data_IF_441349996814
#
_entry.id   IF_441349996814
#
_cell.length_a   1.000
_cell.length_b   1.000
_cell.length_c   1.000
_cell.angle_alpha   90.00
_cell.angle_beta   90.00
_cell.angle_gamma   90.00
#
_symmetry.space_group_name_H-M   'P 1'
#
loop_
_entity.id
_entity.type
_entity.pdbx_description
1 polymer ?
#
# COMPACT_ATOMS: atom_id res chain seq x y z
N UNK A 1 21.17 13.61 -20.30
CA UNK A 1 19.89 12.71 -20.03
C UNK A 1 18.77 12.28 -20.51
N UNK A 2 18.01 13.48 -19.78
CA UNK A 2 16.50 13.58 -20.72
C UNK A 2 16.16 13.35 -22.04
N UNK A 3 17.01 13.56 -23.05
CA UNK A 3 16.18 13.43 -24.18
C UNK A 3 16.87 11.80 -24.77
N UNK A 4 17.83 11.25 -24.06
CA UNK A 4 17.91 10.11 -24.22
C UNK A 4 16.77 8.57 -23.84
N UNK A 5 16.52 9.25 -22.39
CA UNK A 5 15.67 8.85 -21.69
C UNK A 5 13.84 8.64 -22.73
N UNK A 6 13.58 9.54 -23.22
CA UNK A 6 12.08 10.05 -24.23
C UNK A 6 12.84 8.95 -25.47
N UNK A 7 13.92 9.07 -25.80
CA UNK A 7 13.96 7.64 -27.45
C UNK A 7 14.09 6.56 -27.02
N UNK A 8 14.12 6.42 -25.62
CA UNK A 8 14.32 4.87 -25.26
C UNK A 8 12.82 4.38 -24.83
N UNK A 9 12.12 5.06 -23.95
CA UNK A 9 10.97 5.18 -24.05
C UNK A 9 9.97 4.62 -25.03
N UNK A 10 10.49 5.21 -25.91
CA UNK A 10 9.28 5.35 -27.49
C UNK A 10 9.72 4.10 -28.38
N UNK A 11 11.17 3.65 -28.66
CA UNK A 11 11.16 2.34 -28.70
C UNK A 11 11.12 0.98 -27.88
N UNK A 12 10.68 1.20 -26.86
CA UNK A 12 10.54 -0.11 -25.94
C UNK A 12 8.84 -0.55 -26.01
N UNK A 13 8.11 0.70 -25.97
CA UNK A 13 6.69 0.66 -25.94
C UNK A 13 6.20 0.78 -27.12
N UNK A 14 5.30 0.33 -27.63
CA UNK A 14 4.74 0.58 -29.08
C UNK A 14 3.76 1.55 -28.69
N UNK A 15 3.49 1.89 -27.46
CA UNK A 15 2.50 2.85 -27.11
C UNK A 15 3.18 4.67 -26.93
N UNK A 16 2.07 4.99 -26.85
CA UNK A 16 2.39 6.49 -27.34
C UNK A 16 2.36 7.27 -25.55
N UNK A 17 3.50 8.10 -24.75
CA UNK A 17 3.62 8.45 -23.69
C UNK A 17 3.75 10.33 -23.87
N UNK A 18 2.48 10.81 -23.19
CA UNK A 18 2.80 12.11 -23.25
C UNK A 18 3.31 12.47 -22.01
N UNK A 19 4.08 13.93 -21.73
CA UNK A 19 4.27 14.53 -20.61
C UNK A 19 3.71 15.36 -20.57
N UNK A 20 2.84 15.90 -19.24
CA UNK A 20 2.34 16.87 -18.94
C UNK A 20 3.52 18.04 -19.03
N UNK A 21 3.51 19.21 -19.81
CA UNK A 21 4.63 20.10 -20.59
C UNK A 21 5.01 21.21 -18.88
N UNK A 22 3.82 21.46 -18.02
CA UNK A 22 3.85 21.93 -17.31
C UNK A 22 4.62 21.59 -15.87
N UNK A 23 5.05 20.90 -16.19
CA UNK A 23 5.48 19.36 -15.11
C UNK A 23 6.65 18.69 -15.59
N UNK A 24 6.88 19.09 -16.62
CA UNK A 24 8.19 17.86 -17.23
C UNK A 24 9.64 18.35 -16.63
N UNK A 25 9.64 20.39 -16.43
CA UNK A 25 11.20 20.26 -16.01
C UNK A 25 11.09 20.38 -14.41
N UNK A 26 12.09 19.53 -13.86
CA UNK A 26 12.19 20.42 -12.70
C UNK A 26 12.27 21.79 -11.62
N UNK A 27 11.34 22.20 -11.12
CA UNK A 27 10.93 23.33 -10.55
C UNK A 27 10.84 23.11 -8.42
N UNK A 28 11.12 24.00 -8.10
CA UNK A 28 11.49 23.73 -6.33
C UNK A 28 10.55 24.22 -6.00
N UNK A 29 9.53 25.54 -6.77
CA UNK A 29 8.48 25.77 -6.15
C UNK A 29 7.00 25.10 -6.21
N UNK A 30 7.60 24.47 -7.14
CA UNK A 30 6.33 23.13 -7.33
C UNK A 30 4.90 24.07 -7.94
N UNK A 31 4.86 24.72 -8.96
CA UNK A 31 3.87 26.13 -8.91
C UNK A 31 2.65 25.29 -9.44
N UNK A 32 2.89 24.37 -10.11
CA UNK A 32 1.10 23.32 -10.13
C UNK A 32 0.89 22.79 -9.40
N UNK A 33 1.26 22.55 -8.14
CA UNK A 33 0.70 21.50 -7.08
C UNK A 33 0.69 22.32 -5.54
N UNK A 34 -0.32 22.49 -4.82
CA UNK A 34 0.15 22.91 -3.19
C UNK A 34 0.57 22.05 -2.31
N UNK A 35 0.98 20.70 -2.91
CA UNK A 35 1.72 19.17 -1.77
C UNK A 35 2.18 18.53 -3.21
N UNK A 36 3.53 18.25 -3.37
CA UNK A 36 3.60 17.31 -4.39
C UNK A 36 3.96 15.71 -4.25
N UNK A 37 2.80 15.69 -3.54
CA UNK A 37 2.45 14.14 -3.45
C UNK A 37 1.46 13.02 -4.28
N UNK A 38 1.86 12.09 -4.57
CA UNK A 38 0.54 11.18 -5.80
C UNK A 38 -0.37 10.89 -4.71
N UNK A 39 -0.50 11.02 -3.59
CA UNK A 39 -1.67 10.86 -3.12
C UNK A 39 -2.75 11.70 -2.98
N UNK A 40 -2.16 12.62 -3.35
CA UNK A 40 -2.93 13.98 -3.28
C UNK A 40 -3.89 14.28 -5.23
N UNK A 41 -5.21 13.78 -5.21
CA UNK A 41 -6.24 14.19 -6.26
C UNK A 41 -5.59 15.27 -7.14
N UNK A 42 -5.25 16.51 -6.60
CA UNK A 42 -4.70 17.90 -6.92
C UNK A 42 -3.81 17.90 -7.86
N UNK A 43 -2.62 16.31 -7.61
CA UNK A 43 -1.24 16.19 -8.03
C UNK A 43 -1.69 16.24 -9.48
N UNK A 44 -3.07 15.24 -9.56
CA UNK A 44 -3.23 14.72 -11.02
C UNK A 44 -4.11 15.84 -11.50
N UNK A 45 -4.39 16.90 -11.83
CA UNK A 45 -5.58 17.73 -12.41
C UNK A 45 -5.02 17.63 -13.71
N UNK A 46 -3.59 18.05 -14.11
CA UNK A 46 -2.99 18.25 -15.21
C UNK A 46 -2.80 16.93 -16.07
N UNK A 47 -2.39 16.05 -15.85
CA UNK A 47 -2.30 14.18 -16.03
C UNK A 47 -3.59 14.20 -16.56
N UNK A 48 -4.72 13.98 -15.79
CA UNK A 48 -6.11 13.68 -15.90
C UNK A 48 -6.48 14.33 -17.71
N UNK A 49 -6.51 16.34 -17.04
CA UNK A 49 -6.79 16.34 -18.79
C UNK A 49 -5.92 16.15 -20.28
N UNK A 50 -4.67 16.60 -19.23
CA UNK A 50 -3.91 15.33 -20.76
C UNK A 50 -4.36 13.91 -21.24
N UNK A 51 -4.94 13.12 -20.37
CA UNK A 51 -5.42 11.86 -20.51
C UNK A 51 -6.35 11.98 -21.44
N UNK A 52 -7.48 12.77 -20.96
CA UNK A 52 -8.85 12.61 -22.13
C UNK A 52 -8.77 13.83 -22.83
N UNK A 53 -8.02 14.39 -23.06
CA UNK A 53 -7.38 14.61 -24.92
C UNK A 53 -7.29 13.55 -25.31
N UNK A 54 -5.98 12.91 -25.07
CA UNK A 54 -4.97 11.81 -26.05
C UNK A 54 -5.79 10.02 -25.83
N UNK A 55 -6.82 10.62 -25.19
CA UNK A 55 -7.56 9.38 -24.55
C UNK A 55 -6.48 8.32 -23.89
N UNK A 56 -5.54 8.83 -22.76
CA UNK A 56 -4.71 7.79 -22.89
C UNK A 56 -5.46 6.68 -21.22
N UNK A 57 -4.48 5.50 -21.79
CA UNK A 57 -5.55 4.22 -20.65
C UNK A 57 -4.63 4.19 -19.09
N UNK A 58 -3.21 4.92 -18.92
CA UNK A 58 -2.91 5.30 -17.77
C UNK A 58 -2.69 6.76 -17.46
N UNK A 59 -2.95 7.31 -15.99
CA UNK A 59 -2.09 8.77 -15.59
C UNK A 59 -0.95 7.94 -14.02
N UNK A 60 -0.10 8.99 -14.98
CA UNK A 60 1.03 7.96 -13.33
C UNK A 60 1.80 9.12 -13.34
N UNK A 61 2.04 9.58 -11.97
CA UNK A 61 3.08 10.26 -11.55
C UNK A 61 3.93 10.03 -10.05
N UNK A 62 4.90 10.63 -10.04
CA UNK A 62 5.72 10.26 -8.84
C UNK A 62 6.06 11.21 -8.00
N UNK A 63 6.18 11.43 -6.85
CA UNK A 63 6.89 12.20 -5.98
C UNK A 63 7.98 12.42 -6.33
N UNK A 64 8.58 13.76 -5.57
CA UNK A 64 10.12 14.59 -6.13
C UNK A 64 11.10 14.04 -5.99
N UNK A 65 11.49 13.04 -5.02
CA UNK A 65 12.37 11.61 -4.90
C UNK A 65 12.35 10.45 -5.74
N UNK A 66 11.13 10.74 -6.43
CA UNK A 66 10.62 9.67 -7.40
C UNK A 66 10.47 7.90 -6.47
N UNK A 67 10.29 8.10 -5.28
CA UNK A 67 10.19 6.25 -4.49
C UNK A 67 8.58 6.21 -4.39
N UNK A 68 7.41 7.08 -4.49
CA UNK A 68 6.37 6.87 -4.63
C UNK A 68 5.92 7.08 -6.25
N UNK A 69 4.65 5.86 -6.11
CA UNK A 69 3.92 6.17 -7.44
C UNK A 69 2.29 6.36 -7.50
N UNK A 70 1.37 7.48 -8.04
CA UNK A 70 0.34 7.10 -7.83
C UNK A 70 -0.38 7.20 -9.61
N UNK A 71 -1.21 6.63 -9.34
CA UNK A 71 -1.69 5.92 -10.76
C UNK A 71 -3.49 6.39 -10.58
N UNK A 72 -3.77 6.58 -11.74
CA UNK A 72 -5.02 6.35 -12.37
C UNK A 72 -4.95 5.60 -13.68
N UNK A 73 -6.36 5.04 -13.62
CA UNK A 73 -6.64 3.61 -14.39
C UNK A 73 -7.77 3.59 -15.35
N UNK A 74 -8.11 4.02 -16.63
CA UNK A 74 -9.05 4.15 -17.27
C UNK A 74 -9.94 2.68 -17.34
N UNK A 75 -11.10 3.16 -16.63
CA UNK A 75 -12.27 2.10 -17.03
C UNK A 75 -13.36 2.33 -18.02
N UNK A 76 -12.92 1.16 -18.71
CA UNK A 76 -13.58 1.01 -20.37
C UNK A 76 -14.36 0.84 -20.32
N UNK A 77 -15.56 0.69 -19.55
CA UNK A 77 -17.35 0.38 -19.65
C UNK A 77 -17.61 1.99 -18.85
N UNK A 78 -16.99 2.81 -18.20
CA UNK A 78 -17.57 3.86 -18.08
C UNK A 78 -16.67 5.28 -18.49
N UNK A 79 -15.78 5.22 -19.06
CA UNK A 79 -14.67 6.17 -19.46
C UNK A 79 -14.05 6.66 -18.77
N UNK A 80 -14.24 6.45 -17.16
CA UNK A 80 -13.80 7.13 -16.13
C UNK A 80 -12.60 7.10 -15.71
N UNK A 81 -11.49 7.55 -15.29
CA UNK A 81 -9.95 7.13 -14.43
C UNK A 81 -10.48 7.36 -13.30
N UNK A 82 -9.75 5.89 -12.57
CA UNK A 82 -9.92 5.94 -11.22
C UNK A 82 -9.00 5.52 -10.32
N UNK A 83 -8.89 6.05 -9.76
CA UNK A 83 -7.27 6.62 -8.87
C UNK A 83 -7.62 5.08 -8.23
N UNK A 84 -6.03 4.33 -8.48
CA UNK A 84 -5.41 3.24 -7.66
C UNK A 84 -5.14 3.57 -6.35
N UNK A 85 -5.56 3.44 -5.33
CA UNK A 85 -4.71 3.28 -3.93
C UNK A 85 -3.16 2.87 -4.07
N UNK A 86 -2.49 3.03 -3.14
CA UNK A 86 -1.42 2.63 -2.84
C UNK A 86 -1.09 1.15 -2.44
N UNK A 87 -2.46 0.59 -2.03
CA UNK A 87 -2.66 -0.56 -1.73
C UNK A 87 -2.79 -1.38 -2.72
N UNK A 88 -3.85 -0.98 -3.61
CA UNK A 88 -4.32 -1.56 -4.84
C UNK A 88 -3.37 -1.45 -5.75
N UNK A 89 -2.69 -0.47 -5.86
CA UNK A 89 -1.42 -0.46 -7.54
C UNK A 89 -0.78 -1.58 -6.94
N UNK A 90 -0.10 -1.38 -5.37
CA UNK A 90 0.95 -2.55 -5.00
C UNK A 90 0.47 -4.08 -4.98
N UNK A 91 -0.68 -4.05 -4.74
CA UNK A 91 -1.41 -5.42 -4.81
C UNK A 91 -1.09 -5.85 -6.25
N UNK A 92 -1.46 -5.15 -6.85
CA UNK A 92 -2.05 -5.43 -8.59
C UNK A 92 -0.39 -5.78 -9.10
N UNK A 93 0.55 -4.86 -8.74
CA UNK A 93 2.00 -4.96 -9.54
C UNK A 93 2.11 -6.39 -8.58
N UNK A 94 2.15 -7.07 -7.34
CA UNK A 94 2.61 -8.15 -6.70
C UNK A 94 1.97 -9.12 -7.27
N UNK A 95 0.76 -9.04 -7.63
CA UNK A 95 0.08 -9.73 -8.39
C UNK A 95 1.04 -10.34 -9.79
N UNK A 96 0.95 -9.50 -10.38
CA UNK A 96 1.56 -8.94 -11.55
C UNK A 96 3.37 -9.90 -11.62
N UNK A 97 3.90 -9.30 -10.80
CA UNK A 97 5.42 -9.81 -10.55
C UNK A 97 5.39 -11.35 -10.62
N UNK A 98 4.37 -11.98 -9.36
CA UNK A 98 4.21 -13.13 -8.89
C UNK A 98 4.22 -14.36 -10.21
N UNK A 99 2.90 -13.74 -11.15
CA UNK A 99 2.48 -14.60 -12.37
C UNK A 99 2.87 -14.59 -13.12
N UNK A 100 3.82 -13.35 -13.48
CA UNK A 100 4.92 -13.45 -14.49
C UNK A 100 6.18 -14.30 -14.11
N UNK A 101 6.77 -14.42 -12.69
CA UNK A 101 7.75 -14.81 -12.43
C UNK A 101 7.61 -16.67 -12.67
N UNK A 102 5.86 -16.54 -11.78
CA UNK A 102 6.08 -18.29 -12.09
C UNK A 102 5.78 -18.63 -13.31
N UNK A 103 5.20 -17.81 -14.37
CA UNK A 103 4.89 -18.25 -15.85
C UNK A 103 6.39 -18.61 -16.57
N UNK A 104 7.39 -17.54 -16.20
CA UNK A 104 8.19 -17.63 -17.04
C UNK A 104 9.75 -18.84 -16.63
N UNK A 105 9.28 -18.90 -15.67
CA UNK A 105 10.39 -20.17 -14.69
C UNK A 105 9.36 -21.22 -14.46
N UNK A 106 8.13 -21.44 -14.60
CA UNK A 106 7.52 -22.67 -14.43
C UNK A 106 7.28 -22.95 -12.80
N UNK A 107 7.79 -22.29 -12.17
CA UNK A 107 7.57 -22.22 -10.46
C UNK A 107 8.16 -20.80 -9.69
N UNK A 108 7.33 -20.67 -8.89
CA UNK A 108 8.72 -19.63 -7.63
C UNK A 108 9.34 -20.15 -7.12
N UNK A 109 10.83 -19.70 -6.66
CA UNK A 109 11.53 -19.93 -5.53
C UNK A 109 10.42 -20.64 -4.51
N UNK A 110 10.76 -22.45 -3.94
CA UNK A 110 10.23 -22.74 -2.68
C UNK A 110 10.68 -21.89 -1.74
N UNK A 111 11.98 -20.71 -1.66
CA UNK A 111 12.05 -19.92 -0.40
C UNK A 111 11.73 -18.57 -0.52
N UNK A 112 10.49 -18.14 -1.74
CA UNK A 112 10.35 -16.73 -1.78
C UNK A 112 9.45 -16.33 -1.59
N UNK A 113 9.80 -14.94 -1.08
CA UNK A 113 8.91 -14.14 -0.13
C UNK A 113 8.44 -12.91 -0.76
N UNK A 114 7.56 -12.35 -0.18
CA UNK A 114 6.85 -10.98 0.03
C UNK A 114 6.99 -10.70 1.08
N UNK A 115 7.28 -8.81 1.29
CA UNK A 115 7.67 -8.82 2.21
C UNK A 115 6.70 -7.03 2.41
N UNK A 116 5.67 -7.00 3.51
CA UNK A 116 5.09 -6.20 3.75
C UNK A 116 4.96 -5.10 4.50
N UNK A 117 4.52 -3.91 4.96
CA UNK A 117 4.53 -3.25 6.54
C UNK A 117 2.95 -4.05 7.03
N UNK A 118 3.17 -3.53 8.04
CA UNK A 118 1.98 -3.96 9.04
C UNK A 118 0.65 -3.49 9.03
N UNK A 119 0.97 -2.31 8.19
CA UNK A 119 -0.72 -1.58 7.78
C UNK A 119 -0.78 -1.38 6.53
N UNK A 120 -0.28 -2.20 5.52
CA UNK A 120 -0.54 -2.65 4.16
C UNK A 120 -1.38 -3.49 4.31
N UNK A 121 -2.23 -3.66 3.09
CA UNK A 121 -3.22 -4.44 2.65
C UNK A 121 -3.36 -6.00 3.29
N UNK A 122 -4.08 -6.74 3.48
CA UNK A 122 -4.12 -7.98 3.21
C UNK A 122 -4.76 -9.03 2.30
N UNK A 123 -5.04 -7.85 1.45
CA UNK A 123 -5.06 -8.70 -0.22
C UNK A 123 -3.29 -8.96 -0.45
N UNK A 124 -2.79 -8.42 0.21
CA UNK A 124 -1.83 -9.81 -0.15
C UNK A 124 -1.00 -10.55 0.62
N UNK A 125 -1.82 -10.42 1.64
CA UNK A 125 -1.70 -11.89 2.23
C UNK A 125 -2.17 -13.10 1.84
N UNK A 126 -3.80 -12.99 1.23
CA UNK A 126 -4.02 -13.44 -0.19
C UNK A 126 -3.56 -14.35 -1.29
N UNK A 127 -2.84 -13.02 -1.51
CA UNK A 127 -2.02 -13.48 -3.33
C UNK A 127 -0.91 -14.15 -2.75
N UNK A 128 -0.38 -13.89 -1.36
CA UNK A 128 1.35 -14.57 -1.12
C UNK A 128 0.61 -15.71 -1.35
N UNK A 129 -0.41 -16.26 -0.27
CA UNK A 129 -1.25 -17.69 0.15
C UNK A 129 -1.69 -18.66 -1.39
N UNK A 130 -1.98 -17.89 -2.09
CA UNK A 130 -2.66 -18.31 -3.72
C UNK A 130 -1.38 -18.88 -4.36
N UNK A 131 -0.04 -17.67 -4.13
CA UNK A 131 1.36 -18.46 -4.41
C UNK A 131 2.12 -19.38 -4.12
N UNK A 132 1.64 -19.83 -2.91
CA UNK A 132 2.46 -20.52 -1.78
C UNK A 132 4.04 -19.79 -1.79
N UNK A 133 4.36 -18.61 -1.35
CA UNK A 133 5.02 -17.92 -0.82
C UNK A 133 4.86 -17.55 0.43
N UNK A 134 6.13 -17.24 1.21
CA UNK A 134 6.05 -16.67 2.35
C UNK A 134 5.91 -15.32 2.50
N UNK A 135 4.67 -14.83 3.24
CA UNK A 135 4.73 -13.51 3.59
C UNK A 135 5.37 -13.01 4.85
N UNK A 136 6.31 -11.91 4.84
CA UNK A 136 7.17 -11.46 6.15
C UNK A 136 6.24 -10.03 6.16
N UNK A 137 5.49 -9.60 7.65
CA UNK A 137 5.35 -8.42 7.72
C UNK A 137 6.37 -7.82 8.66
N UNK A 138 6.83 -6.52 8.13
CA UNK A 138 7.53 -5.51 9.16
C UNK A 138 7.02 -4.65 9.69
N UNK A 139 7.57 -3.59 10.65
CA UNK A 139 6.97 -2.35 10.73
C UNK A 139 7.07 -1.45 9.55
N UNK A 140 5.98 -0.25 10.11
CA UNK A 140 6.74 0.82 8.68
C UNK A 140 7.72 1.43 8.45
N UNK A 141 8.00 1.95 7.70
CA UNK A 141 9.23 2.18 6.69
C UNK A 141 9.89 1.37 5.97
N UNK A 142 10.41 1.57 4.81
CA UNK A 142 10.84 0.98 3.72
C UNK A 142 12.37 0.22 4.23
N UNK A 143 12.54 1.27 5.09
CA UNK A 143 13.90 0.42 5.64
C UNK A 143 14.39 -1.12 6.33
N UNK A 144 12.82 -1.71 6.99
CA UNK A 144 12.72 -2.60 7.39
C UNK A 144 12.10 -3.67 6.24
N UNK A 145 11.79 -3.14 5.49
CA UNK A 145 11.74 -4.51 3.90
C UNK A 145 13.65 -4.19 3.47
N UNK A 146 13.66 -3.45 3.10
CA UNK A 146 15.44 -3.13 2.82
C UNK A 146 16.37 -4.49 4.02
N UNK A 147 15.99 -3.60 5.22
CA UNK A 147 16.89 -4.98 6.40
C UNK A 147 16.48 -6.40 5.49
N UNK A 148 15.36 -6.97 5.55
CA UNK A 148 14.72 -8.09 4.95
C UNK A 148 15.41 -8.57 3.69
N UNK A 149 15.60 -7.70 2.89
CA UNK A 149 16.79 -8.29 1.87
C UNK A 149 18.08 -7.88 2.06
N UNK A 150 18.39 -7.46 2.82
CA UNK A 150 19.94 -7.58 3.50
C UNK A 150 19.99 -8.94 4.44
N UNK A 151 18.83 -9.27 4.98
CA UNK A 151 18.90 -11.03 5.52
C UNK A 151 18.94 -12.22 4.37
N UNK A 152 18.46 -11.94 3.53
CA UNK A 152 18.02 -12.81 2.33
C UNK A 152 20.15 -12.67 1.82
N UNK A 153 20.64 -11.90 1.76
CA UNK A 153 21.70 -11.81 0.68
C UNK A 153 22.64 -12.21 2.32
N UNK A 154 22.78 -12.05 3.13
CA UNK A 154 24.10 -12.17 4.13
C UNK A 154 23.56 -13.73 4.48
N UNK A 155 22.45 -14.22 4.61
CA UNK A 155 22.25 -15.62 5.54
C UNK A 155 22.40 -16.63 4.14
N UNK A 156 22.44 -16.12 2.97
CA UNK A 156 21.99 -17.13 1.44
C UNK A 156 20.70 -18.10 1.62
N UNK A 157 19.64 -17.72 2.53
CA UNK A 157 18.69 -18.43 2.55
C UNK A 157 17.38 -17.22 2.53
N UNK A 158 15.74 -17.74 1.88
CA UNK A 158 15.60 -16.63 1.58
C UNK A 158 15.38 -16.33 0.01
N UNK A 159 14.37 -16.12 -0.73
CA UNK A 159 14.81 -15.04 -2.06
C UNK A 159 13.51 -14.03 -1.87
N UNK A 160 14.04 -13.16 -1.93
CA UNK A 160 13.37 -12.00 -2.15
C UNK A 160 12.20 -11.59 -3.63
N UNK A 161 10.77 -11.62 -3.69
CA UNK A 161 10.09 -11.59 -4.99
C UNK A 161 9.44 -10.33 -5.05
N UNK A 162 9.65 -9.23 -4.04
CA UNK A 162 8.41 -8.17 -4.15
C UNK A 162 8.03 -7.93 -2.64
N UNK A 163 7.93 -6.22 -2.28
CA UNK A 163 8.13 -5.40 -1.35
C UNK A 163 7.53 -4.45 -1.69
N UNK A 164 6.52 -3.83 -0.61
CA UNK A 164 5.48 -3.11 -0.53
C UNK A 164 4.71 -2.19 0.47
N UNK A 165 5.11 -1.01 0.67
CA UNK A 165 4.07 -0.05 1.41
C UNK A 165 2.63 0.64 1.25
N UNK A 166 1.80 0.62 2.06
CA UNK A 166 0.70 1.46 1.71
C UNK A 166 0.70 2.64 1.10
N UNK A 167 2.15 3.53 1.29
CA UNK A 167 2.34 4.61 1.29
C UNK A 167 2.33 4.85 -0.16
N UNK A 168 1.88 4.11 -1.37
CA UNK A 168 2.54 4.25 -2.80
C UNK A 168 4.24 3.77 -3.33
N UNK A 169 4.42 3.27 -2.41
CA UNK A 169 5.91 2.47 -2.73
C UNK A 169 6.25 1.12 -2.78
N UNK A 170 6.57 0.69 -3.78
CA UNK A 170 7.18 -0.85 -3.76
C UNK A 170 8.46 -0.93 -4.44
N UNK A 171 9.06 -2.06 -4.12
CA UNK A 171 10.48 -2.25 -4.63
C UNK A 171 10.31 -3.67 -5.53
N UNK A 172 10.77 -4.06 -6.41
CA UNK A 172 10.35 -5.37 -7.31
C UNK A 172 11.69 -6.11 -7.62
N UNK A 173 12.67 -5.55 -7.10
CA UNK A 173 14.32 -6.52 -7.18
C UNK A 173 15.20 -5.82 -5.93
N UNK A 174 16.11 -6.60 -5.67
CA UNK A 174 17.14 -6.10 -4.88
C UNK A 174 18.32 -5.16 -4.82
N UNK A 175 18.21 -4.47 -6.16
CA UNK A 175 19.01 -3.70 -6.68
C UNK A 175 19.21 -2.28 -5.82
N UNK A 176 17.97 -2.11 -5.21
CA UNK A 176 17.82 -0.65 -4.36
C UNK A 176 17.67 -1.34 -2.47
N UNK A 177 17.17 -0.41 -1.91
CA UNK A 177 17.25 -0.93 -0.13
C UNK A 177 15.53 0.41 0.42
N UNK A 178 14.98 0.63 -0.94
CA UNK A 178 14.06 1.52 -0.83
C UNK A 178 13.32 1.57 -1.75
N UNK A 179 12.04 2.11 -2.00
CA UNK A 179 10.93 2.33 -2.77
C UNK A 179 11.38 2.94 -4.23
N UNK A 180 11.01 2.16 -5.28
CA UNK A 180 11.48 2.78 -6.60
C UNK A 180 10.11 2.82 -7.19
N UNK A 181 9.93 4.32 -7.82
CA UNK A 181 8.56 4.56 -8.44
C UNK A 181 9.17 3.99 -9.93
N UNK A 182 10.24 4.53 -10.43
CA UNK A 182 10.86 3.85 -12.08
C UNK A 182 10.77 2.79 -12.14
N UNK A 183 11.33 1.97 -11.57
CA UNK A 183 10.68 0.20 -11.62
C UNK A 183 9.44 -0.13 -11.55
N UNK A 184 8.64 0.52 -11.11
CA UNK A 184 7.45 0.29 -10.57
C UNK A 184 6.33 1.11 -11.48
N UNK A 185 6.58 2.37 -12.19
CA UNK A 185 6.35 2.55 -13.50
C UNK A 185 6.14 1.79 -14.92
N UNK A 186 7.55 1.28 -15.01
CA UNK A 186 8.23 0.46 -15.98
C UNK A 186 7.00 -1.02 -15.74
N UNK A 187 7.10 -1.53 -14.43
CA UNK A 187 6.11 -2.94 -14.36
C UNK A 187 4.51 -2.46 -14.57
N UNK A 188 4.13 -1.52 -14.10
CA UNK A 188 2.95 -1.25 -14.22
C UNK A 188 2.42 -0.81 -16.08
N UNK A 189 3.19 -0.42 -16.63
CA UNK A 189 3.11 -0.13 -18.13
C UNK A 189 2.80 -1.62 -18.63
N UNK A 190 4.04 -2.37 -18.17
CA UNK A 190 4.31 -3.57 -18.48
C UNK A 190 2.55 -4.78 -18.48
N UNK A 191 2.67 -4.46 -16.97
CA UNK A 191 1.34 -5.17 -16.92
C UNK A 191 -0.20 -4.83 -17.36
N UNK A 192 -0.59 -3.25 -17.75
CA UNK A 192 -1.10 -2.75 -18.88
C UNK A 192 -1.26 -3.31 -19.89
N UNK A 193 -0.12 -3.20 -20.84
CA UNK A 193 0.21 -4.02 -22.01
C UNK A 193 0.18 -5.26 -22.48
N UNK A 194 0.38 -5.66 -21.14
CA UNK A 194 0.24 -7.66 -20.75
C UNK A 194 -1.47 -7.78 -20.71
N UNK A 195 -1.81 -7.33 -20.05
CA UNK A 195 -3.58 -7.01 -19.76
C UNK A 195 -4.36 -6.87 -21.13
N UNK A 196 -3.70 -6.22 -21.61
CA UNK A 196 -4.16 -5.55 -22.99
C UNK A 196 -4.18 -6.76 -24.04
N UNK A 197 -3.41 -7.33 -24.61
CA UNK A 197 -3.10 -8.71 -24.96
C UNK A 197 -4.18 -9.38 -24.72
N UNK A 198 -5.06 -9.84 -23.29
CA UNK A 198 -6.29 -10.29 -22.74
C UNK A 198 -7.92 -9.36 -23.02
N UNK A 199 -7.75 -8.47 -23.52
CA UNK A 199 -8.63 -7.45 -23.50
C UNK A 199 -9.18 -6.97 -22.23
N UNK A 200 -8.15 -6.75 -21.40
CA UNK A 200 -8.73 -5.96 -19.63
C UNK A 200 -7.68 -4.92 -19.46
N UNK A 201 -8.33 -3.92 -19.06
CA UNK A 201 -7.88 -2.91 -18.40
C UNK A 201 -7.26 -3.33 -17.16
N UNK A 202 -6.32 -2.55 -16.55
CA UNK A 202 -5.54 -2.67 -15.40
C UNK A 202 -7.18 -2.50 -14.36
N UNK A 203 -8.20 -1.61 -14.31
CA UNK A 203 -9.23 -2.02 -13.79
C UNK A 203 -9.98 -3.29 -13.76
N UNK A 204 -10.04 -3.58 -14.74
CA UNK A 204 -10.76 -4.78 -14.81
C UNK A 204 -9.90 -6.11 -14.14
N UNK A 205 -8.76 -6.24 -14.04
CA UNK A 205 -7.73 -6.59 -13.25
C UNK A 205 -7.76 -6.96 -11.72
N UNK A 206 -8.14 -5.19 -11.71
CA UNK A 206 -8.27 -5.35 -10.07
C UNK A 206 -9.50 -5.92 -9.59
N UNK A 207 -10.35 -5.83 -10.25
CA UNK A 207 -11.64 -6.26 -9.74
C UNK A 207 -12.04 -7.88 -10.01
N UNK A 208 -10.89 -8.49 -11.02
CA UNK A 208 -10.92 -9.82 -11.14
C UNK A 208 -9.90 -10.25 -9.57
N UNK A 209 -9.10 -9.51 -9.22
CA UNK A 209 -8.40 -10.05 -8.03
C UNK A 209 -9.40 -10.05 -6.75
N UNK A 210 -10.33 -8.69 -6.95
CA UNK A 210 -11.14 -8.44 -5.59
C UNK A 210 -12.21 -9.81 -5.46
N UNK A 211 -12.68 -9.60 -6.40
CA UNK A 211 -13.42 -11.79 -6.79
C UNK A 211 -12.75 -13.17 -6.58
N UNK A 212 -11.42 -12.52 -6.50
CA UNK A 212 -10.86 -13.83 -6.55
C UNK A 212 -10.46 -13.99 -5.20
N UNK A 213 -9.97 -13.09 -4.10
CA UNK A 213 -8.89 -12.99 -3.24
C UNK A 213 -10.16 -12.39 -2.23
N UNK A 214 -11.36 -11.86 -2.41
CA UNK A 214 -12.33 -10.84 -1.88
C UNK A 214 -12.16 -9.68 -1.43
N UNK A 215 -13.05 -8.75 -1.61
CA UNK A 215 -12.94 -7.04 -1.44
C UNK A 215 -12.60 -6.42 -0.09
N UNK A 216 -10.83 -6.16 -0.67
CA UNK A 216 -10.51 -5.83 0.63
C UNK A 216 -11.21 -4.03 0.62
N UNK A 217 -10.80 -3.07 1.08
CA UNK A 217 -11.08 -1.92 1.74
C UNK A 217 -10.17 -1.56 2.55
N UNK A 218 -8.89 -0.77 2.55
CA UNK A 218 -8.12 0.06 3.57
C UNK A 218 -8.17 1.15 3.57
N UNK A 219 -8.21 1.82 4.75
CA UNK A 219 -8.13 3.50 4.93
C UNK A 219 -7.82 4.29 6.07
N UNK A 220 -7.58 5.20 6.44
CA UNK A 220 -6.40 6.02 6.93
C UNK A 220 -7.10 7.19 7.76
N UNK A 221 -7.79 7.12 8.94
CA UNK A 221 -8.14 8.50 9.51
C UNK A 221 -7.17 8.83 10.77
N UNK A 222 -7.07 10.34 10.35
CA UNK A 222 -5.54 11.45 11.17
C UNK A 222 -6.31 11.68 11.55
N UNK A 223 -6.04 11.92 13.04
CA UNK A 223 -6.54 13.06 14.49
C UNK A 223 -5.54 13.74 15.09
N UNK A 224 -5.51 15.08 14.25
CA UNK A 224 -4.24 16.02 14.89
C UNK A 224 -4.91 16.33 16.40
N UNK A 225 -3.56 16.65 17.09
CA UNK A 225 -4.11 17.05 18.94
C UNK A 225 -3.06 18.93 19.02
N UNK A 226 -3.65 19.03 18.03
CA UNK A 226 -3.01 21.05 18.31
C UNK A 226 -2.92 21.20 19.94
N UNK A 227 -1.92 22.18 19.84
CA UNK A 227 -1.90 22.93 21.11
C UNK A 227 -0.68 22.04 22.34
N UNK A 228 -0.11 22.74 23.07
CA UNK A 228 1.58 22.23 24.00
C UNK A 228 0.65 20.86 24.73
N UNK A 229 -0.50 21.08 24.58
CA UNK A 229 -1.11 19.81 25.44
C UNK A 229 -1.37 18.59 24.94
N UNK A 230 -0.97 18.43 23.40
CA UNK A 230 -1.93 17.89 22.32
C UNK A 230 -1.02 16.61 22.47
N UNK A 231 0.95 16.45 22.45
CA UNK A 231 1.16 15.13 22.74
C UNK A 231 1.14 14.82 23.92
N UNK A 232 0.59 15.20 25.12
CA UNK A 232 0.13 14.49 26.34
C UNK A 232 -1.23 14.05 26.40
N UNK A 233 -1.80 14.39 25.70
CA UNK A 233 -3.45 13.80 25.29
C UNK A 233 -3.38 13.14 24.08
N UNK A 234 -1.74 12.76 23.26
CA UNK A 234 -2.26 11.64 22.32
C UNK A 234 -1.52 10.31 23.02
N UNK A 235 -0.22 10.52 24.05
CA UNK A 235 -0.02 10.01 25.05
C UNK A 235 -0.88 9.13 26.25
N UNK A 236 -1.84 9.71 26.43
CA UNK A 236 -2.68 9.02 27.62
C UNK A 236 -4.05 8.64 26.84
N UNK A 237 -4.23 8.73 25.36
CA UNK A 237 -5.23 8.12 25.01
C UNK A 237 -4.59 6.52 24.62
N UNK A 238 -3.15 6.47 24.00
CA UNK A 238 -2.84 5.33 23.63
C UNK A 238 -2.03 4.73 25.35
N UNK A 239 -1.81 5.44 26.12
CA UNK A 239 -2.17 4.45 27.02
C UNK A 239 -3.41 3.96 27.91
N UNK A 240 -4.41 4.94 27.44
CA UNK A 240 -6.03 4.24 28.00
C UNK A 240 -6.02 2.74 27.09
N UNK A 241 -5.68 3.05 25.86
CA UNK A 241 -5.95 1.49 24.82
C UNK A 241 -5.27 0.69 25.12
N UNK A 242 -4.41 0.69 26.34
CA UNK A 242 -3.62 0.07 26.44
C UNK A 242 -3.45 -1.03 27.75
N UNK A 243 -4.24 0.11 28.68
CA UNK A 243 -4.23 -0.58 30.17
C UNK A 243 -5.84 -0.80 29.93
N UNK A 244 -7.03 -0.82 28.88
CA UNK A 244 -7.95 -1.17 28.38
C UNK A 244 -8.12 -1.64 27.61
N UNK A 245 -8.19 -2.84 27.56
CA UNK A 245 -7.52 -4.01 26.04
C UNK A 245 -9.45 -3.81 25.53
N UNK A 246 -9.37 -3.41 24.60
CA UNK A 246 -10.86 -3.98 23.67
C UNK A 246 -11.28 -4.87 23.31
N UNK A 247 -12.47 -5.32 23.61
CA UNK A 247 -13.27 -6.60 23.10
C UNK A 247 -14.29 -6.66 21.39
N UNK A 248 -14.29 -5.60 21.41
CA UNK A 248 -15.33 -4.75 19.98
C UNK A 248 -14.25 -3.42 19.43
N UNK A 249 -14.51 -3.97 18.27
CA UNK A 249 -13.81 -2.08 17.52
C UNK A 249 -15.06 -2.42 16.08
N UNK A 250 -15.65 -1.24 16.15
CA UNK A 250 -16.70 -0.80 15.12
C UNK A 250 -18.12 -2.01 15.25
N UNK A 251 -18.29 -2.44 15.81
CA UNK A 251 -19.19 -3.85 16.12
C UNK A 251 -18.16 -5.65 15.71
N UNK A 252 -16.72 -5.32 15.74
CA UNK A 252 -16.29 -6.41 15.10
C UNK A 252 -15.28 -6.88 16.39
N UNK A 253 -15.45 -8.06 16.65
CA UNK A 253 -14.76 -9.07 17.92
C UNK A 253 -13.91 -8.92 17.67
N UNK A 254 -12.60 -8.18 18.84
CA UNK A 254 -11.21 -8.27 18.68
C UNK A 254 -10.52 -9.94 19.29
N UNK A 255 -9.83 -10.21 18.37
CA UNK A 255 -9.28 -11.81 18.20
C UNK A 255 -7.99 -11.36 19.17
N UNK A 256 -6.93 -10.96 18.69
CA UNK A 256 -5.42 -9.95 19.13
C UNK A 256 -5.07 -8.96 19.50
N UNK A 257 -4.63 -8.71 20.42
CA UNK A 257 -3.78 -7.40 20.40
C UNK A 257 -2.47 -7.56 19.94
N UNK A 258 -1.60 -6.94 19.58
CA UNK A 258 -0.26 -6.94 19.23
C UNK A 258 -0.23 -5.31 19.54
N UNK A 259 0.79 -5.29 20.86
CA UNK A 259 1.38 -4.16 21.25
C UNK A 259 3.06 -4.23 21.31
N UNK A 260 3.39 -3.28 20.47
CA UNK A 260 4.84 -3.41 19.98
C UNK A 260 5.55 -2.58 20.49
N UNK A 261 5.41 -1.88 21.30
CA UNK A 261 6.01 -1.11 22.71
C UNK A 261 6.71 -2.26 23.44
N UNK A 262 5.84 -3.13 23.68
CA UNK A 262 6.06 -4.53 24.92
C UNK A 262 6.36 -5.93 24.34
N UNK A 263 6.61 -6.01 23.12
CA UNK A 263 6.52 -6.84 22.29
C UNK A 263 5.94 -8.19 22.75
N UNK A 264 4.31 -8.04 22.47
CA UNK A 264 3.09 -8.88 22.74
C UNK A 264 2.28 -9.19 21.48
N UNK A 265 2.03 -10.31 21.58
CA UNK A 265 0.13 -10.51 21.30
C UNK A 265 -0.18 -10.87 21.83
N UNK A 266 -1.39 -10.26 22.67
CA UNK A 266 -2.23 -11.23 23.33
C UNK A 266 -3.17 -11.66 22.43
N UNK A 267 -3.83 -13.26 22.36
CA UNK A 267 -5.32 -13.55 22.52
C UNK A 267 -6.38 -13.14 23.08
N UNK A 268 -6.92 -12.57 23.03
CA UNK A 268 -8.35 -12.07 23.98
C UNK A 268 -9.01 -13.10 24.53
N UNK A 269 -9.25 -14.52 23.70
CA UNK A 269 -9.98 -15.62 23.94
C UNK A 269 -9.28 -16.12 25.22
N UNK A 270 -8.30 -16.79 24.31
CA UNK A 270 -7.45 -17.42 25.60
C UNK A 270 -6.46 -17.08 26.57
N UNK A 271 -6.17 -15.75 26.13
CA UNK A 271 -5.22 -14.92 27.52
C UNK A 271 -4.36 -15.29 27.26
N UNK A 272 -3.59 -16.15 26.42
CA UNK A 272 -1.90 -16.14 25.68
C UNK A 272 -1.28 -15.17 25.76
N UNK A 273 -0.06 -15.21 25.91
CA UNK A 273 0.77 -13.91 24.88
C UNK A 273 1.60 -14.60 24.96
N UNK A 274 1.97 -13.90 23.31
CA UNK A 274 3.00 -14.84 22.74
C UNK A 274 4.12 -13.00 22.27
N UNK A 275 5.67 -13.25 21.76
CA UNK A 275 6.09 -12.20 21.24
C UNK A 275 5.72 -11.32 19.69
N UNK A 276 5.77 -10.53 19.29
CA UNK A 276 5.81 -9.92 18.07
C UNK A 276 6.73 -10.54 17.12
N UNK A 277 7.67 -10.73 17.81
CA UNK A 277 9.18 -10.70 16.97
C UNK A 277 9.64 -9.56 15.86
N UNK A 278 8.83 -8.74 16.27
CA UNK A 278 9.60 -7.32 15.39
C UNK A 278 9.96 -6.00 16.69
N UNK A 279 10.82 -5.20 16.23
CA UNK A 279 11.17 -4.12 16.83
C UNK A 279 10.30 -3.67 17.70
N UNK A 280 10.81 -2.91 19.04
CA UNK A 280 10.09 -2.39 19.81
C UNK A 280 9.14 -0.94 19.02
N UNK A 281 8.07 -0.43 19.03
CA UNK A 281 7.70 0.68 18.70
C UNK A 281 6.19 1.08 19.10
N UNK A 282 6.24 2.26 19.05
CA UNK A 282 4.60 2.66 19.72
C UNK A 282 3.79 2.61 18.79
N UNK A 283 2.97 1.11 18.56
CA UNK A 283 2.14 0.95 17.86
C UNK A 283 1.31 -0.29 18.31
N UNK A 284 -0.19 0.25 18.44
CA UNK A 284 -1.03 -1.59 18.80
C UNK A 284 -1.63 -1.57 17.84
N UNK A 285 -1.67 -2.91 17.43
CA UNK A 285 -2.60 -3.50 16.06
C UNK A 285 -3.64 -4.74 16.68
N UNK A 286 -5.23 -4.76 15.71
CA UNK A 286 -6.24 -5.23 16.69
C UNK A 286 -6.04 -6.13 15.05
N UNK A 287 -6.26 -7.85 15.58
CA UNK A 287 -6.86 -8.49 14.41
C UNK A 287 -8.30 -8.83 15.11
N UNK A 288 -9.00 -8.57 14.16
CA UNK A 288 -10.76 -8.68 14.73
C UNK A 288 -11.27 -9.21 13.59
N UNK A 289 -12.42 -10.55 13.74
CA UNK A 289 -13.36 -11.16 13.03
C UNK A 289 -13.22 -11.06 11.68
N UNK A 290 -13.67 -11.83 11.28
CA UNK A 290 -13.90 -11.39 9.28
C UNK A 290 -12.50 -11.50 8.60
N UNK A 291 -11.40 -11.14 9.38
CA UNK A 291 -10.06 -10.44 8.78
C UNK A 291 -9.84 -9.31 8.68
N UNK A 292 -11.07 -8.44 9.47
CA UNK A 292 -10.87 -6.96 9.68
C UNK A 292 -9.58 -6.56 10.50
N UNK A 293 -9.05 -5.63 10.20
CA UNK A 293 -7.74 -4.84 11.74
C UNK A 293 -7.91 -3.41 11.40
N UNK A 294 -7.46 -3.43 12.59
CA UNK A 294 -7.02 -1.73 13.27
C UNK A 294 -5.48 -1.45 13.82
N UNK A 295 -4.95 -0.33 13.41
CA UNK A 295 -3.79 -0.57 13.76
C UNK A 295 -3.61 1.14 14.22
N UNK A 296 -2.83 1.40 15.33
CA UNK A 296 -3.51 2.76 16.04
C UNK A 296 -2.00 3.34 16.03
N UNK A 297 -1.45 3.90 15.78
CA UNK A 297 0.26 4.87 15.59
C UNK A 297 0.16 6.02 15.43
N UNK A 298 0.58 6.69 16.36
CA UNK A 298 1.44 8.17 16.67
C UNK A 298 2.36 8.44 15.69
N UNK A 299 2.25 9.73 15.17
CA UNK A 299 3.55 10.08 15.06
C UNK A 299 4.92 10.74 15.82
N UNK A 300 5.80 10.45 15.00
CA UNK A 300 7.07 10.80 15.56
C UNK A 300 7.43 12.14 15.98
N UNK A 301 6.92 12.66 14.92
CA UNK A 301 7.01 14.58 14.67
C UNK A 301 6.57 15.54 15.12
N UNK A 302 4.68 14.85 14.69
CA UNK A 302 3.35 15.91 15.25
C UNK A 302 3.11 15.43 15.75
N UNK A 303 1.61 16.05 16.87
CA UNK A 303 0.98 15.81 17.76
C UNK A 303 -0.12 15.07 17.13
N UNK A 304 -0.19 13.87 16.42
CA UNK A 304 -0.94 13.45 15.73
C UNK A 304 -0.92 11.93 15.50
N UNK A 305 -2.13 11.16 15.34
CA UNK A 305 -2.45 9.77 15.53
C UNK A 305 -2.46 9.60 14.45
N UNK A 306 -2.86 8.66 13.92
CA UNK A 306 -3.11 7.87 12.64
C UNK A 306 -3.58 6.69 12.97
N UNK A 307 -4.83 5.80 12.54
CA UNK A 307 -5.81 4.93 12.43
C UNK A 307 -5.64 4.32 11.42
N UNK A 308 -5.12 3.50 11.25
CA UNK A 308 -5.27 2.63 9.71
C UNK A 308 -6.04 1.15 10.07
N UNK A 309 -7.05 1.04 8.94
CA UNK A 309 -7.64 -0.34 9.35
C UNK A 309 -8.06 -0.81 7.83
N UNK A 310 -8.89 -1.70 7.88
CA UNK A 310 -8.53 -2.94 6.64
C UNK A 310 -10.30 -3.54 6.91
N UNK A 311 -10.98 -3.65 6.24
CA UNK A 311 -11.96 -5.02 6.22
C UNK A 311 -12.11 -5.74 4.56
N UNK A 312 -12.45 -6.82 5.04
CA UNK A 312 -12.39 -7.66 3.73
C UNK A 312 -14.13 -8.03 4.04
N UNK A 313 -15.26 -7.94 2.96
CA UNK A 313 -16.29 -8.32 2.39
C UNK A 313 -16.44 -9.56 0.95
N UNK A 314 -17.80 -9.15 1.24
CA UNK A 314 -17.97 -10.22 -0.10
C UNK A 314 -18.18 -9.36 -1.70
N UNK A 315 -18.53 -7.71 -1.06
CA UNK A 315 -19.02 -6.84 -2.23
C UNK A 315 -18.15 -5.51 -1.72
N UNK A 316 -17.96 -4.41 -3.03
CA UNK A 316 -17.40 -3.54 -2.66
C UNK A 316 -18.03 -2.58 -1.74
N UNK A 317 -19.62 -2.32 -2.25
CA UNK A 317 -20.36 -1.59 -1.57
C UNK A 317 -20.27 -1.90 0.06
N UNK A 318 -20.56 -3.29 0.17
CA UNK A 318 -20.03 -3.80 1.54
C UNK A 318 -18.69 -3.56 2.25
N UNK A 319 -17.66 -3.58 2.04
CA UNK A 319 -16.45 -3.40 2.20
C UNK A 319 -16.27 -1.62 2.63
N UNK A 320 -16.92 -1.19 1.63
CA UNK A 320 -16.99 0.33 1.69
C UNK A 320 -18.03 0.81 3.22
N UNK A 321 -19.33 0.43 3.34
CA UNK A 321 -20.12 0.50 4.26
C UNK A 321 -19.53 0.21 5.75
N UNK A 322 -19.19 -0.88 5.58
CA UNK A 322 -17.82 -1.54 7.01
C UNK A 322 -17.08 -0.73 7.43
N UNK A 323 -16.18 0.02 6.48
CA UNK A 323 -14.97 0.42 6.55
C UNK A 323 -15.41 1.70 6.58
N UNK A 324 -16.80 2.82 6.87
CA UNK A 324 -17.17 3.99 7.07
C UNK A 324 -17.05 3.92 8.40
N UNK A 325 -18.03 2.54 8.98
CA UNK A 325 -18.34 2.20 10.88
C UNK A 325 -16.49 2.30 11.27
N UNK A 326 -15.59 1.80 10.79
CA UNK A 326 -14.26 2.13 11.38
C UNK A 326 -13.82 3.72 11.20
N UNK A 327 -14.07 3.87 10.42
CA UNK A 327 -13.74 5.99 10.69
C UNK A 327 -14.60 6.72 11.38
N UNK A 328 -15.99 5.72 11.56
CA UNK A 328 -16.50 6.80 12.69
C UNK A 328 -16.12 6.45 14.46
N UNK A 329 -15.88 5.20 14.40
CA UNK A 329 -14.80 4.68 15.90
C UNK A 329 -13.81 5.19 15.68
N UNK A 330 -12.87 5.49 14.66
CA UNK A 330 -11.66 5.79 14.86
C UNK A 330 -11.83 7.69 15.41
N UNK A 331 -12.69 8.62 14.58
CA UNK A 331 -12.74 9.74 15.46
C UNK A 331 -13.84 10.00 16.89
N UNK A 332 -14.39 8.72 17.32
CA UNK A 332 -14.79 9.29 18.48
C UNK A 332 -13.73 8.80 19.50
N UNK A 333 -12.68 8.38 19.26
CA UNK A 333 -11.16 8.13 20.06
C UNK A 333 -10.78 9.40 20.71
N UNK A 334 -11.58 10.52 19.68
CA UNK A 334 -10.62 11.91 20.35
C UNK A 334 -10.71 12.96 21.48
#
# INVERSE_FOLDING_TARGET
LHTAYRRQRQMCIRDSVYVVPEQELPDGDFPTVSYPNPEAKEAFALGLALAKEKDADLVLATDPDADRLGVYVKDAKSGEYIPLTGNMSGSLLCEYVLSQKKEKAGSLPADGAVVKSIVTTNLVDEIAKAYNVKLIEVLTGFKWIGKEILGFEQSGKGTYLFGLEESYGCLIGTYARDKDAVSATVALCEAAAYYATKGKTLWDVMIDMYEKYGYCVDSITAMDFPGLEGMDKMKAMLANLRENPLKDIAGYKVLKIRDYSKDTVLDVESGNVEPTGLPASDVLYYELEGGAWVCVRPSGTEPKIKFYYGVKASSMDEAQVESAKFAEWAKAQA
#
